data_IF_833987394052
#
_entry.id   IF_833987394052
#
_cell.length_a   1.000
_cell.length_b   1.000
_cell.length_c   1.000
_cell.angle_alpha   90.00
_cell.angle_beta   90.00
_cell.angle_gamma   90.00
#
_symmetry.space_group_name_H-M   'P 1'
#
loop_
_entity.id
_entity.type
_entity.pdbx_description
1 polymer ?
#
# COMPACT_ATOMS: atom_id res chain seq x y z
N UNK A 1 15.00 -7.43 9.49
CA UNK A 1 15.34 -7.49 8.43
C UNK A 1 14.68 -6.94 7.71
N UNK A 2 14.36 -5.92 6.93
CA UNK A 2 13.20 -5.87 5.27
C UNK A 2 13.73 -6.63 4.03
N UNK A 3 13.12 -7.36 3.24
CA UNK A 3 12.98 -8.08 2.34
C UNK A 3 13.60 -7.76 1.81
N UNK A 4 13.26 -8.60 0.23
CA UNK A 4 14.08 -7.99 -0.99
C UNK A 4 13.74 -6.59 -1.93
N UNK A 5 14.56 -5.59 -2.32
CA UNK A 5 13.42 -4.46 -3.17
C UNK A 5 13.16 -4.53 -4.12
N UNK A 6 11.98 -4.19 -3.68
CA UNK A 6 10.70 -4.28 -4.89
C UNK A 6 10.80 -3.13 -6.48
N UNK A 7 11.11 -2.31 -6.30
CA UNK A 7 11.51 -1.21 -7.16
C UNK A 7 12.32 -0.11 -6.09
N UNK A 8 12.54 0.97 -7.32
CA UNK A 8 13.67 2.13 -7.09
C UNK A 8 13.00 3.08 -7.97
N UNK A 9 12.50 4.35 -7.93
CA UNK A 9 12.08 5.42 -8.65
C UNK A 9 12.07 6.62 -7.95
N UNK A 10 12.05 8.12 -8.57
CA UNK A 10 11.61 9.27 -8.77
C UNK A 10 10.83 9.52 -7.69
N UNK A 11 11.13 10.81 -6.91
CA UNK A 11 9.47 11.15 -6.14
C UNK A 11 8.88 11.90 -6.86
N UNK A 12 9.32 12.26 -7.96
CA UNK A 12 8.64 13.50 -8.91
C UNK A 12 8.62 12.37 -10.12
N UNK A 13 8.62 11.38 -10.24
CA UNK A 13 7.90 10.57 -11.23
C UNK A 13 6.43 11.01 -11.48
N UNK A 14 6.04 10.54 -9.93
CA UNK A 14 4.68 10.58 -10.53
C UNK A 14 4.00 11.68 -9.16
N UNK A 15 2.59 12.28 -9.19
CA UNK A 15 1.94 13.01 -8.26
C UNK A 15 1.43 12.00 -6.57
N UNK A 16 2.42 12.92 -5.87
CA UNK A 16 2.32 12.41 -4.63
C UNK A 16 1.17 12.62 -3.46
N UNK A 17 -0.02 11.91 -3.14
CA UNK A 17 -0.92 12.65 -2.70
C UNK A 17 -0.68 12.64 -1.27
N UNK A 18 -1.54 13.65 -0.91
CA UNK A 18 -1.67 13.92 0.93
C UNK A 18 -2.43 14.75 1.25
N UNK A 19 -2.35 14.68 2.64
CA UNK A 19 -3.11 16.23 3.27
C UNK A 19 -2.80 17.37 3.88
N UNK A 20 -2.93 18.19 3.84
CA UNK A 20 -2.41 19.96 4.05
C UNK A 20 -1.24 20.16 3.86
N UNK A 21 -0.74 19.62 2.71
CA UNK A 21 0.50 19.85 2.21
C UNK A 21 1.51 18.68 2.55
N UNK A 22 1.52 18.32 3.05
CA UNK A 22 1.65 16.71 3.40
C UNK A 22 1.47 15.27 2.82
N UNK A 23 2.70 15.06 1.58
CA UNK A 23 2.66 14.02 1.60
C UNK A 23 2.49 12.11 1.98
N UNK A 24 1.93 11.23 1.47
CA UNK A 24 2.06 10.40 2.04
C UNK A 24 2.81 9.49 2.28
N UNK A 25 3.78 9.15 1.09
CA UNK A 25 5.60 9.00 1.27
C UNK A 25 6.52 9.47 2.43
N UNK A 26 6.09 10.57 2.42
CA UNK A 26 7.03 11.53 3.55
C UNK A 26 6.16 11.23 5.19
N UNK A 27 5.11 10.96 5.19
CA UNK A 27 4.68 10.45 6.82
C UNK A 27 4.68 9.09 6.32
N UNK A 28 5.20 8.04 5.79
CA UNK A 28 5.39 6.67 5.45
C UNK A 28 5.32 6.17 6.53
N UNK A 29 6.78 6.34 6.93
CA UNK A 29 7.36 5.55 8.39
C UNK A 29 6.28 5.69 9.88
N UNK A 30 5.38 7.01 9.85
CA UNK A 30 4.53 6.76 10.85
C UNK A 30 3.18 6.36 10.28
N UNK A 31 2.92 6.11 9.67
CA UNK A 31 1.83 5.30 8.83
C UNK A 31 1.87 3.88 8.83
N UNK A 32 3.16 3.24 8.95
CA UNK A 32 3.39 2.11 9.07
C UNK A 32 3.73 1.53 10.71
N UNK A 33 4.28 2.64 11.52
CA UNK A 33 4.04 2.08 12.60
C UNK A 33 2.80 2.79 13.20
N UNK A 34 1.73 3.42 13.28
CA UNK A 34 0.45 3.51 13.58
C UNK A 34 -0.61 2.06 12.64
N UNK A 35 -0.10 1.59 11.57
CA UNK A 35 -0.20 0.33 11.29
C UNK A 35 -0.23 -0.68 11.82
N UNK A 36 1.23 -1.11 12.23
CA UNK A 36 1.65 -1.91 12.73
C UNK A 36 1.44 -2.19 14.76
N UNK A 37 0.69 -0.97 15.07
CA UNK A 37 -0.45 -0.77 16.27
C UNK A 37 -1.28 -1.35 16.36
N UNK A 38 -1.85 -1.35 15.56
CA UNK A 38 -4.07 -0.92 15.08
C UNK A 38 -4.35 -2.58 14.54
N UNK A 39 -3.35 -2.73 13.28
CA UNK A 39 -3.81 -3.91 12.46
C UNK A 39 -2.63 -4.39 11.83
N UNK A 40 -1.47 -5.45 12.33
CA UNK A 40 -0.34 -5.95 12.11
C UNK A 40 -0.40 -6.28 10.66
N UNK A 41 -1.51 -6.71 10.03
CA UNK A 41 -1.38 -7.69 8.96
C UNK A 41 -1.62 -7.18 8.23
N UNK A 42 -2.56 -5.54 7.97
CA UNK A 42 -2.52 -4.67 6.87
C UNK A 42 -1.49 -4.11 6.44
N UNK A 43 -0.09 -3.99 7.55
CA UNK A 43 1.25 -3.62 7.09
C UNK A 43 2.00 -4.42 5.83
N UNK A 44 1.93 -5.67 5.94
CA UNK A 44 2.09 -6.38 4.53
C UNK A 44 2.02 -6.56 3.31
N UNK A 45 1.11 -5.28 3.09
CA UNK A 45 0.55 -4.74 1.84
C UNK A 45 1.46 -3.56 1.59
N UNK A 46 1.73 -2.75 2.33
CA UNK A 46 3.05 -2.03 2.40
C UNK A 46 4.11 -2.08 1.96
N UNK A 47 4.88 -1.91 0.88
CA UNK A 47 6.48 -1.86 0.99
C UNK A 47 6.94 -0.56 1.59
N UNK A 48 8.18 -1.06 2.09
CA UNK A 48 8.78 -0.03 3.52
C UNK A 48 9.67 1.08 2.25
N UNK A 49 9.57 2.04 1.65
CA UNK A 49 10.02 3.04 1.49
C UNK A 49 11.22 3.49 2.21
N UNK A 50 12.98 3.58 1.68
CA UNK A 50 14.06 4.03 1.82
C UNK A 50 14.02 5.72 0.88
N UNK A 51 14.22 6.35 0.96
CA UNK A 51 14.34 7.90 0.53
C UNK A 51 16.29 7.94 0.77
N UNK A 52 16.70 8.38 -0.43
CA UNK A 52 18.23 8.63 -0.45
C UNK A 52 18.36 10.32 0.53
N UNK A 53 19.30 10.65 0.37
CA UNK A 53 20.15 12.01 1.42
C UNK A 53 18.76 13.01 1.15
N UNK A 54 18.66 13.36 -0.18
CA UNK A 54 18.13 14.44 -1.10
C UNK A 54 16.48 14.31 -1.43
N UNK A 55 15.75 13.12 -0.99
CA UNK A 55 14.94 12.74 -0.84
C UNK A 55 14.14 12.42 -2.00
N UNK A 56 14.87 12.35 -3.30
CA UNK A 56 14.98 12.50 -4.61
C UNK A 56 14.26 10.92 -5.21
N UNK A 57 15.20 10.23 -4.63
CA UNK A 57 15.05 8.86 -5.22
C UNK A 57 14.67 7.53 -4.04
N UNK A 58 13.86 6.90 -4.30
CA UNK A 58 13.05 5.77 -3.40
C UNK A 58 13.05 4.71 -3.60
N UNK A 59 14.30 3.83 -3.05
CA UNK A 59 13.87 2.52 -2.46
C UNK A 59 12.69 1.76 -1.77
N UNK A 60 12.00 0.88 -2.13
CA UNK A 60 10.81 0.25 -1.78
C UNK A 60 11.29 -1.09 -1.76
N UNK A 61 11.47 -1.63 -0.40
CA UNK A 61 11.74 -2.76 0.30
C UNK A 61 10.32 -3.92 0.65
N UNK A 62 9.81 -4.80 -0.32
CA UNK A 62 9.52 -6.48 0.90
C UNK A 62 9.17 -6.11 2.63
N UNK A 63 8.04 -5.66 3.08
CA UNK A 63 8.13 -5.83 4.34
C UNK A 63 8.06 -7.37 5.23
N UNK A 64 8.22 -8.53 4.37
CA UNK A 64 8.27 -9.53 4.38
C UNK A 64 9.97 -10.38 3.44
N UNK A 65 10.25 -11.34 3.98
CA UNK A 65 11.19 -12.31 3.07
C UNK A 65 10.18 -13.03 2.19
N UNK A 66 10.85 -13.09 0.79
CA UNK A 66 10.21 -14.59 -0.26
C UNK A 66 10.42 -13.96 -1.57
N UNK A 67 10.25 -15.13 -2.48
CA UNK A 67 10.58 -15.01 -3.68
C UNK A 67 9.22 -13.85 -4.40
N UNK A 68 10.11 -12.85 -5.00
CA UNK A 68 9.27 -11.56 -5.83
C UNK A 68 8.66 -12.24 -7.23
N UNK A 69 7.07 -12.07 -7.23
CA UNK A 69 7.10 -11.73 -8.85
C UNK A 69 6.09 -10.56 -9.19
N UNK A 70 7.24 -9.53 -10.09
CA UNK A 70 5.98 -8.71 -10.79
C UNK A 70 4.63 -9.02 -11.12
N UNK A 71 3.54 -8.35 -10.56
CA UNK A 71 2.28 -8.22 -10.82
C UNK A 71 2.17 -8.88 -12.46
N UNK A 72 2.92 -8.05 -13.74
CA UNK A 72 2.71 -8.59 -14.88
C UNK A 72 3.14 -10.10 -15.08
N UNK A 73 3.74 -10.84 -14.24
CA UNK A 73 4.67 -12.18 -14.59
C UNK A 73 3.65 -13.21 -13.73
N UNK A 74 2.66 -12.73 -12.80
CA UNK A 74 1.74 -13.59 -12.22
C UNK A 74 0.70 -13.97 -13.14
N UNK A 75 0.35 -15.13 -13.16
CA UNK A 75 -0.66 -15.70 -13.35
C UNK A 75 -2.56 -15.34 -13.12
N UNK A 76 -3.39 -15.41 -14.26
CA UNK A 76 -4.33 -15.00 -13.91
C UNK A 76 -5.37 -15.04 -12.64
N UNK A 77 -4.89 -16.78 -12.00
CA UNK A 77 -5.13 -17.58 -10.80
C UNK A 77 -4.51 -16.52 -9.53
N UNK A 78 -3.31 -16.71 -9.50
CA UNK A 78 -2.29 -15.65 -8.53
C UNK A 78 -3.26 -13.84 -8.41
N UNK A 79 -3.12 -13.45 -9.52
CA UNK A 79 -3.23 -12.21 -9.78
C UNK A 79 -5.28 -11.83 -9.29
N UNK A 80 -6.07 -12.99 -9.31
CA UNK A 80 -7.58 -12.73 -8.46
C UNK A 80 -7.45 -13.26 -7.20
N UNK A 81 -6.66 -14.10 -6.49
CA UNK A 81 -6.51 -13.98 -4.80
C UNK A 81 -5.99 -13.07 -4.59
N UNK A 82 -4.71 -12.15 -5.27
CA UNK A 82 -4.46 -11.16 -4.74
C UNK A 82 -5.40 -9.80 -5.04
N UNK A 83 -6.16 -9.75 -6.29
CA UNK A 83 -7.02 -8.84 -6.46
C UNK A 83 -7.61 -8.62 -4.85
N UNK A 84 -8.67 -9.93 -4.32
CA UNK A 84 -9.62 -10.63 -3.16
C UNK A 84 -8.68 -9.68 -1.89
N UNK A 85 -7.48 -10.44 -2.27
CA UNK A 85 -7.00 -9.79 -0.73
C UNK A 85 -6.18 -8.23 -1.04
N UNK A 86 -5.85 -7.17 -1.85
CA UNK A 86 -5.92 -5.90 -2.13
C UNK A 86 -7.28 -4.99 -1.75
N UNK A 87 -8.45 -5.82 -2.14
CA UNK A 87 -9.65 -5.51 -2.22
C UNK A 87 -10.32 -4.98 -0.60
N UNK A 88 -9.58 -6.18 0.12
CA UNK A 88 -9.84 -6.15 1.23
C UNK A 88 -9.14 -5.12 2.33
N UNK A 89 -7.63 -5.13 1.85
CA UNK A 89 -6.85 -3.93 2.32
C UNK A 89 -7.27 -2.43 1.91
N UNK A 90 -7.84 -2.27 1.09
CA UNK A 90 -8.35 -0.82 0.53
C UNK A 90 -10.07 -0.96 1.39
N UNK A 91 -10.51 -1.69 1.53
CA UNK A 91 -11.56 -1.51 2.49
C UNK A 91 -11.37 -1.14 3.91
N UNK A 92 -10.46 -2.20 4.14
CA UNK A 92 -10.35 -1.66 6.24
C UNK A 92 -9.46 -0.65 6.43
N UNK A 93 -8.37 0.17 5.14
CA UNK A 93 -7.92 0.97 5.51
C UNK A 93 -9.12 2.15 5.52
N UNK A 94 -10.08 2.33 4.16
CA UNK A 94 -11.10 3.15 4.17
C UNK A 94 -12.10 3.07 5.63
N UNK A 95 -12.31 2.26 5.77
CA UNK A 95 -12.92 2.25 7.37
C UNK A 95 -12.26 2.97 8.34
N UNK A 96 -10.87 2.57 8.69
CA UNK A 96 -10.25 2.76 10.11
C UNK A 96 -9.85 4.52 9.79
N UNK A 97 -9.64 4.64 8.23
CA UNK A 97 -9.63 6.26 7.97
C UNK A 97 -11.02 7.10 8.93
N UNK A 98 -12.08 6.68 8.02
CA UNK A 98 -13.47 7.46 8.54
C UNK A 98 -13.46 7.05 9.85
N UNK A 99 -13.46 6.01 10.69
CA UNK A 99 -13.52 5.65 12.16
C UNK A 99 -12.14 7.07 13.05
N UNK A 100 -11.03 7.29 12.10
CA UNK A 100 -10.42 8.13 13.22
C UNK A 100 -10.76 9.63 12.40
N UNK A 101 -11.28 10.23 11.39
CA UNK A 101 -12.10 11.28 11.20
C UNK A 101 -13.17 11.49 11.98
N UNK A 102 -14.15 10.53 12.30
CA UNK A 102 -15.05 10.91 13.03
C UNK A 102 -14.97 10.82 14.21
N UNK A 103 -13.98 10.19 15.56
CA UNK A 103 -13.02 10.29 16.24
C UNK A 103 -12.69 11.35 16.80
N UNK A 104 -11.83 12.29 15.61
CA UNK A 104 -11.52 13.47 15.64
C UNK A 104 -12.58 14.99 15.75
N UNK A 105 -13.07 14.49 14.79
CA UNK A 105 -14.06 15.38 14.47
C UNK A 105 -15.30 15.43 15.86
N UNK A 106 -15.51 14.39 16.52
CA UNK A 106 -16.27 14.12 18.03
C UNK A 106 -15.55 15.06 18.60
N UNK A 107 -14.32 14.75 19.20
CA UNK A 107 -12.69 15.67 20.19
C UNK A 107 -12.57 16.79 19.81
N UNK A 108 -12.45 16.91 18.68
CA UNK A 108 -12.09 18.32 18.10
C UNK A 108 -10.79 18.43 18.03
N UNK A 109 -10.04 17.14 17.77
CA UNK A 109 -8.50 16.94 17.44
C UNK A 109 -8.43 16.82 16.17
N UNK A 110 -8.12 18.14 15.73
CA UNK A 110 -7.11 18.45 14.16
C UNK A 110 -6.40 17.23 13.37
N UNK A 111 -5.28 16.73 14.45
CA UNK A 111 -4.48 16.36 14.02
C UNK A 111 -4.90 14.66 13.38
N UNK A 112 -5.64 14.57 14.57
CA UNK A 112 -6.32 13.17 14.66
C UNK A 112 -7.38 13.07 13.19
N UNK A 113 -7.94 14.14 12.95
CA UNK A 113 -8.45 14.01 11.12
C UNK A 113 -7.79 14.28 10.21
N UNK A 114 -6.39 15.22 10.30
CA UNK A 114 -5.32 14.87 9.09
C UNK A 114 -4.89 13.84 9.07
N UNK A 115 -4.20 13.06 10.05
CA UNK A 115 -3.89 11.18 10.09
C UNK A 115 -5.01 10.41 9.55
N UNK A 116 -6.28 10.74 9.82
CA UNK A 116 -7.35 10.09 9.10
C UNK A 116 -7.26 10.08 7.73
N UNK A 117 -7.52 11.09 7.18
CA UNK A 117 -7.50 11.54 6.00
C UNK A 117 -6.10 11.05 4.99
N UNK A 118 -5.54 10.98 5.68
CA UNK A 118 -4.01 10.85 5.14
C UNK A 118 -3.72 9.30 5.29
N UNK A 119 -3.88 8.61 5.80
CA UNK A 119 -4.72 7.00 5.92
C UNK A 119 -5.40 6.52 4.66
N UNK A 120 -6.16 7.21 4.57
CA UNK A 120 -7.62 7.30 3.44
C UNK A 120 -6.47 6.83 2.21
N UNK A 121 -5.64 7.80 1.85
CA UNK A 121 -4.73 7.79 0.62
C UNK A 121 -3.88 7.03 0.91
N UNK A 122 -3.26 6.22 1.29
CA UNK A 122 -2.41 4.65 1.36
C UNK A 122 -2.99 4.11 0.06
N UNK A 123 -3.46 3.58 -0.20
CA UNK A 123 -3.99 2.68 -1.06
C UNK A 123 -4.05 3.07 -2.20
N UNK A 124 -3.26 4.41 -2.54
CA UNK A 124 -3.37 4.97 -3.90
C UNK A 124 -1.61 4.32 -4.59
N UNK A 125 -2.41 3.90 -5.39
CA UNK A 125 -0.75 3.77 -6.69
C UNK A 125 -0.94 3.84 -7.88
N UNK A 126 0.11 4.04 -8.68
CA UNK A 126 0.10 4.52 -10.08
C UNK A 126 -0.42 3.44 -10.91
N UNK A 127 -0.61 2.48 -10.77
CA UNK A 127 -0.20 0.88 -12.00
C UNK A 127 -0.29 -0.14 -11.21
N UNK A 128 -1.07 -1.01 -12.32
CA UNK A 128 -0.88 -2.12 -11.86
C UNK A 128 0.60 -3.14 -11.54
N UNK A 129 1.64 -2.13 -11.95
CA UNK A 129 2.68 -2.99 -12.57
C UNK A 129 3.61 -2.26 -11.31
N UNK A 130 2.99 -1.59 -10.06
CA UNK A 130 3.46 -1.16 -8.94
C UNK A 130 3.32 -2.10 -7.59
N UNK A 131 2.44 -2.67 -8.06
CA UNK A 131 2.18 -4.15 -7.29
C UNK A 131 2.89 -5.31 -7.44
N UNK A 132 3.64 -6.14 -6.37
CA UNK A 132 4.02 -7.44 -6.66
C UNK A 132 3.58 -8.54 -5.76
N UNK A 133 3.79 -9.45 -5.75
CA UNK A 133 3.52 -10.78 -4.78
C UNK A 133 4.45 -11.45 -4.42
N UNK A 134 4.63 -11.22 -3.38
CA UNK A 134 6.06 -11.84 -2.67
C UNK A 134 5.35 -13.31 -2.06
N UNK A 135 6.14 -14.54 -2.33
CA UNK A 135 5.74 -15.98 -1.93
C UNK A 135 6.45 -16.47 -0.88
N UNK A 136 6.01 -16.24 0.08
CA UNK A 136 6.64 -16.41 1.31
C UNK A 136 5.95 -17.51 2.37
N UNK A 137 6.87 -17.95 3.10
CA UNK A 137 6.16 -18.88 3.98
C UNK A 137 6.20 -18.82 5.59
N UNK A 138 5.35 -19.11 6.36
CA UNK A 138 5.00 -18.88 7.77
C UNK A 138 4.59 -20.09 8.47
N UNK A 139 4.68 -20.19 9.72
CA UNK A 139 4.91 -21.31 10.10
C UNK A 139 3.54 -20.94 11.46
N UNK A 140 2.34 -22.13 10.95
CA UNK A 140 0.36 -21.79 11.42
C UNK A 140 0.88 -22.44 12.95
N UNK A 141 -0.34 -22.51 14.13
CA UNK A 141 -0.18 -23.00 15.00
C UNK A 141 0.15 -24.22 15.59
N UNK A 142 0.36 -25.50 14.32
CA UNK A 142 0.33 -26.59 14.53
C UNK A 142 1.84 -26.89 14.51
N UNK A 143 2.67 -25.67 14.29
CA UNK A 143 4.04 -25.96 13.78
C UNK A 143 4.32 -26.21 12.44
N UNK A 144 3.51 -26.47 11.61
CA UNK A 144 3.20 -26.82 9.60
C UNK A 144 3.85 -25.81 9.03
N UNK A 145 4.72 -25.59 8.34
CA UNK A 145 4.96 -24.41 7.64
C UNK A 145 4.00 -24.40 6.13
N UNK A 146 3.56 -23.28 6.20
CA UNK A 146 2.49 -23.29 5.03
C UNK A 146 3.42 -22.19 3.92
N UNK A 147 3.52 -22.09 2.54
CA UNK A 147 3.20 -21.19 1.37
C UNK A 147 1.99 -20.04 1.45
N UNK A 148 2.09 -19.10 1.81
CA UNK A 148 1.14 -18.27 0.93
C UNK A 148 1.82 -17.22 0.16
N UNK A 149 0.88 -16.01 -0.36
CA UNK A 149 1.14 -15.16 -1.93
C UNK A 149 0.86 -14.18 -1.09
N UNK A 150 1.79 -13.24 -0.65
CA UNK A 150 1.38 -12.01 -0.04
C UNK A 150 1.34 -10.39 -1.66
N UNK A 151 0.23 -9.98 -1.52
CA UNK A 151 0.45 -8.28 -2.66
C UNK A 151 1.05 -7.40 -1.57
N UNK A 152 1.93 -6.45 -2.29
CA UNK A 152 3.11 -5.75 -2.03
C UNK A 152 3.07 -4.70 -2.71
N UNK A 153 2.14 -3.38 -2.12
CA UNK A 153 2.55 -2.28 -2.75
C UNK A 153 3.58 -1.46 -3.18
N UNK A 154 3.97 -1.00 -3.79
CA UNK A 154 5.27 0.16 -4.06
C UNK A 154 4.60 1.28 -4.47
N UNK A 155 5.44 2.28 -4.49
CA UNK A 155 4.78 3.87 -4.70
C UNK A 155 3.66 4.15 -4.42
N UNK A 156 3.10 3.58 -2.83
CA UNK A 156 1.83 3.42 -2.17
C UNK A 156 1.86 5.75 -1.67
N UNK A 157 0.58 6.05 -2.14
CA UNK A 157 0.82 7.30 -1.98
C UNK A 157 0.99 8.04 -3.11
N UNK A 158 0.94 7.53 -4.18
CA UNK A 158 1.13 8.17 -5.62
C UNK A 158 0.00 7.94 -6.41
N UNK A 159 -0.23 8.54 -7.41
CA UNK A 159 -0.84 8.72 -8.86
C UNK A 159 -0.67 9.11 -9.70
N UNK A 160 -0.83 8.38 -11.29
CA UNK A 160 -0.02 9.09 -12.31
C UNK A 160 -0.73 10.04 -12.76
N UNK A 161 -1.53 10.42 -12.78
CA UNK A 161 -2.35 12.32 -13.03
C UNK A 161 -2.76 12.57 -12.47
N UNK A 162 -2.60 14.38 -12.09
CA UNK A 162 -3.60 14.76 -10.91
C UNK A 162 -5.55 14.29 -10.87
N UNK A 163 -5.90 14.06 -12.37
CA UNK A 163 -7.16 13.60 -12.29
C UNK A 163 -7.52 12.29 -11.31
N UNK A 164 -6.01 11.21 -11.39
CA UNK A 164 -6.43 10.48 -10.63
C UNK A 164 -6.47 9.93 -9.30
N UNK A 165 -6.74 11.58 -8.54
CA UNK A 165 -6.43 11.72 -7.04
C UNK A 165 -7.78 11.77 -6.60
N UNK A 166 -8.79 11.74 -6.94
CA UNK A 166 -10.09 11.50 -6.70
C UNK A 166 -10.92 10.03 -7.18
N UNK A 167 -9.73 9.49 -7.77
CA UNK A 167 -9.98 7.51 -8.11
C UNK A 167 -10.39 7.03 -7.04
N UNK A 168 -11.30 5.81 -7.19
CA UNK A 168 -10.95 4.80 -5.86
C UNK A 168 -9.82 4.29 -6.38
N UNK A 169 -9.34 4.44 -4.82
CA UNK A 169 -7.76 3.46 -5.07
C UNK A 169 -7.74 2.32 -5.53
N UNK A 170 -6.37 1.82 -6.28
CA UNK A 170 -6.28 0.64 -6.44
C UNK A 170 -7.28 -0.01 -7.96
N UNK A 171 -8.15 1.05 -8.73
CA UNK A 171 -8.83 1.16 -9.80
C UNK A 171 -8.71 -0.02 -10.62
N UNK A 172 -7.28 0.14 -11.01
CA UNK A 172 -6.85 -0.67 -12.03
C UNK A 172 -6.65 -2.37 -11.58
N UNK A 173 -6.78 -2.90 -10.72
CA UNK A 173 -7.54 -4.00 -9.98
C UNK A 173 -8.55 -4.88 -10.71
N UNK A 174 -9.59 -3.40 -11.14
CA UNK A 174 -11.21 -4.48 -12.34
C UNK A 174 -10.61 -4.59 -13.39
N UNK A 175 -10.83 -6.10 -14.01
CA UNK A 175 -10.28 -6.66 -14.68
C UNK A 175 -10.67 -5.38 -16.31
N UNK A 176 -9.71 -5.16 -17.12
CA UNK A 176 -10.59 -4.68 -18.30
C UNK A 176 -11.74 -5.66 -19.20
N UNK A 177 -12.80 -5.46 -19.70
CA UNK A 177 -13.46 -6.06 -20.22
C UNK A 177 -13.06 -6.73 -21.54
N UNK A 178 -12.36 -7.82 -21.50
CA UNK A 178 -11.87 -7.94 -23.19
C UNK A 178 -12.84 -7.51 -23.71
N UNK A 179 -12.31 -6.82 -24.84
CA UNK A 179 -13.10 -6.37 -26.01
C UNK A 179 -12.75 -7.62 -26.88
N UNK A 180 -13.93 -8.36 -27.28
CA UNK A 180 -14.13 -9.83 -28.13
C UNK A 180 -14.61 -8.58 -29.52
#
# INVERSE_FOLDING_TARGET
>A
MHGALLRTGKSDEFIAVGETGQPVYKAALQLIAALTRKSPSLVNFLAVPKSNEQGSVIDWYSPIQGDVVPWSSATEAERDVARTQLNHFKTAIAEMSASLVQAGSKGGQSDQIIFGKLLGLVPHAPADSYVYLVEATRTNAEGAVERYSQPILTFWGFVQNEGDRHRDPLYFLTPRAATL
#
